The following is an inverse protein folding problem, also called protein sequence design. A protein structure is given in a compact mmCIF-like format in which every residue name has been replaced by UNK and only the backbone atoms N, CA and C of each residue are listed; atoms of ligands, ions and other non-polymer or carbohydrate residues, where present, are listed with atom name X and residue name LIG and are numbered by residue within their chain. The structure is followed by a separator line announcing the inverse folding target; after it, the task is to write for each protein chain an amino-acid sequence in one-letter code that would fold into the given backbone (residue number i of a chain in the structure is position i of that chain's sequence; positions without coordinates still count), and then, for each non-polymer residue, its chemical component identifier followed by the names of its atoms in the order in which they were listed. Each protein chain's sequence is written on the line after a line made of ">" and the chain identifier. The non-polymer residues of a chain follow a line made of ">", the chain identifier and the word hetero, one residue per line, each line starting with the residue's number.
data_IF_065856922045
#
_entry.id   IF_065856922045
#
_cell.length_a   1.000
_cell.length_b   1.000
_cell.length_c   1.000
_cell.angle_alpha   90.00
_cell.angle_beta   90.00
_cell.angle_gamma   90.00
#
_symmetry.space_group_name_H-M   'P 1'
#
loop_
_entity.id
_entity.type
_entity.pdbx_description
1 polymer ?
#
# COMPACT_ATOMS: atom_id res chain seq x y z
N UNK A 1 2.69 -15.17 3.88
CA UNK A 1 1.98 -14.14 4.29
C UNK A 1 2.38 -13.17 3.27
N UNK A 2 2.32 -12.80 2.06
CA UNK A 2 2.45 -12.70 0.45
C UNK A 2 0.56 -13.35 -0.17
N UNK A 3 0.85 -13.93 0.19
CA UNK A 3 -0.32 -14.48 -0.68
C UNK A 3 -1.54 -14.93 0.47
N UNK A 4 -1.45 -14.64 1.56
CA UNK A 4 -2.68 -14.86 2.50
C UNK A 4 -3.15 -13.60 3.09
N UNK A 5 -2.21 -12.02 2.62
CA UNK A 5 -2.61 -11.28 2.93
C UNK A 5 -3.66 -10.51 1.20
N UNK A 6 -3.16 -11.21 0.13
CA UNK A 6 -3.78 -11.30 -0.73
C UNK A 6 -5.08 -11.75 -0.81
N UNK A 7 -5.31 -13.07 -0.16
CA UNK A 7 -6.68 -13.78 0.00
C UNK A 7 -7.55 -13.34 0.75
N UNK A 8 -7.00 -12.16 1.71
CA UNK A 8 -7.91 -11.47 3.24
C UNK A 8 -8.04 -10.45 1.97
N UNK A 9 -7.65 -9.55 1.27
CA UNK A 9 -7.95 -8.10 0.49
C UNK A 9 -9.53 -8.85 -0.36
N UNK A 10 -8.99 -9.97 -0.89
CA UNK A 10 -9.92 -10.32 -2.57
C UNK A 10 -10.93 -10.82 -1.87
N UNK A 11 -10.45 -11.24 -0.31
CA UNK A 11 -12.64 -11.45 0.61
C UNK A 11 -12.96 -10.51 1.05
N UNK A 12 -12.70 -9.02 0.96
CA UNK A 12 -13.17 -7.52 1.34
C UNK A 12 -14.18 -7.09 0.50
N UNK A 13 -13.00 -6.93 -0.59
CA UNK A 13 -14.00 -6.49 -2.13
C UNK A 13 -13.59 -6.89 -3.46
N UNK A 14 -14.58 -8.01 -3.47
CA UNK A 14 -14.31 -9.20 -4.72
C UNK A 14 -14.53 -8.00 -6.03
N UNK A 15 -13.60 -8.82 -7.31
CA UNK A 15 -13.52 -7.60 -8.83
C UNK A 15 -14.60 -8.31 -9.45
N UNK A 16 -15.47 -8.83 -8.82
CA UNK A 16 -17.07 -8.89 -9.75
C UNK A 16 -18.32 -8.45 -9.08
N UNK A 17 -17.63 -7.73 -8.07
CA UNK A 17 -19.06 -6.76 -7.21
C UNK A 17 -19.45 -5.76 -8.29
N UNK A 18 -20.49 -5.18 -8.80
CA UNK A 18 -21.44 -4.26 -9.49
C UNK A 18 -21.35 -2.98 -8.74
N UNK A 19 -20.18 -2.72 -9.02
CA UNK A 19 -20.04 -1.28 -9.13
C UNK A 19 -21.05 -0.22 -9.89
N UNK A 20 -20.80 1.27 -10.02
CA UNK A 20 -21.88 2.02 -11.23
C UNK A 20 -20.42 2.73 -11.82
N UNK A 21 -18.98 2.61 -11.22
CA UNK A 21 -18.41 2.96 -11.63
C UNK A 21 -17.49 2.04 -12.84
N UNK A 22 -17.32 1.55 -14.04
CA UNK A 22 -16.90 1.00 -14.52
C UNK A 22 -15.95 1.32 -16.13
N UNK A 23 -16.12 2.38 -15.97
CA UNK A 23 -15.17 3.16 -17.15
C UNK A 23 -14.13 3.32 -17.19
N UNK A 24 -13.18 2.05 -16.32
CA UNK A 24 -11.78 2.24 -16.33
C UNK A 24 -11.68 0.76 -16.18
N UNK A 25 -12.25 -0.35 -15.80
CA UNK A 25 -12.34 -1.23 -15.99
C UNK A 25 -12.45 -2.13 -14.98
N UNK A 26 -12.74 -3.84 -14.90
CA UNK A 26 -13.48 -4.53 -14.03
C UNK A 26 -12.45 -4.50 -12.24
N UNK A 27 -11.48 -4.53 -12.19
CA UNK A 27 -10.39 -4.43 -11.01
C UNK A 27 -10.51 -3.35 -10.41
N UNK A 28 -10.96 -1.77 -11.34
CA UNK A 28 -10.55 -0.57 -10.49
C UNK A 28 -11.18 -0.01 -9.29
N UNK A 29 -12.76 -0.25 -9.11
CA UNK A 29 -13.29 0.48 -8.42
C UNK A 29 -12.83 -0.73 -6.47
N UNK A 30 -12.87 -1.84 -6.85
CA UNK A 30 -12.44 -2.61 -5.65
C UNK A 30 -11.15 -2.23 -5.55
N UNK A 31 -10.03 -1.72 -6.26
CA UNK A 31 -8.69 -1.95 -5.84
C UNK A 31 -8.75 -0.29 -5.26
N UNK A 32 -10.03 0.60 -5.60
CA UNK A 32 -9.90 1.76 -4.86
C UNK A 32 -10.30 2.09 -3.23
N UNK A 33 -11.39 0.87 -3.38
CA UNK A 33 -11.79 1.10 -1.88
C UNK A 33 -10.69 0.48 -1.32
N UNK A 34 -9.61 -1.12 -1.43
CA UNK A 34 -8.91 -1.60 -0.97
C UNK A 34 -7.45 0.05 -0.61
N UNK A 35 -7.56 0.42 -1.23
CA UNK A 35 -6.19 1.57 -1.50
C UNK A 35 -6.85 2.84 -0.26
N UNK A 36 -8.33 3.02 -0.33
CA UNK A 36 -8.55 3.68 0.97
C UNK A 36 -8.77 3.58 2.52
N UNK A 37 -9.06 2.19 2.44
CA UNK A 37 -8.89 1.04 3.58
C UNK A 37 -7.17 1.03 4.10
N UNK A 38 -5.86 0.94 3.57
CA UNK A 38 -5.05 0.86 3.75
C UNK A 38 -4.47 1.68 3.90
N UNK A 39 -4.53 3.11 3.32
CA UNK A 39 -4.14 4.11 3.19
C UNK A 39 -2.51 3.92 2.25
N UNK A 40 -2.33 5.00 1.77
CA UNK A 40 -1.33 5.49 0.38
C UNK A 40 0.05 6.06 0.66
N UNK A 41 -0.01 6.21 2.14
CA UNK A 41 1.29 6.65 2.72
C UNK A 41 1.60 6.21 4.29
N UNK A 42 2.61 6.29 4.36
CA UNK A 42 3.63 5.54 5.60
C UNK A 42 4.49 6.47 6.50
N UNK A 43 3.94 6.58 7.67
CA UNK A 43 4.98 7.80 8.54
C UNK A 43 5.98 6.68 9.54
N UNK A 44 7.15 6.74 8.93
CA UNK A 44 8.17 5.84 9.80
C UNK A 44 9.14 6.73 10.50
N UNK A 45 9.15 6.51 12.25
CA UNK A 45 10.19 6.99 12.64
C UNK A 45 11.69 6.73 12.32
N UNK A 46 13.12 7.47 12.09
CA UNK A 46 14.39 7.93 12.36
C UNK A 46 14.77 7.22 13.62
N UNK A 47 15.51 6.25 13.69
CA UNK A 47 16.66 6.32 14.86
C UNK A 47 18.11 6.02 14.45
N UNK A 48 18.92 6.85 15.03
CA UNK A 48 20.20 6.81 14.63
C UNK A 48 20.37 6.33 12.99
N UNK A 49 19.65 6.99 12.47
CA UNK A 49 19.73 7.08 10.44
C UNK A 49 19.38 5.56 10.24
N UNK A 50 18.50 4.95 10.91
CA UNK A 50 17.83 3.72 10.23
C UNK A 50 16.36 3.75 10.82
N UNK A 51 15.46 3.32 9.80
CA UNK A 51 14.11 3.17 10.05
C UNK A 51 13.96 2.38 10.98
N UNK A 52 12.82 2.83 12.21
CA UNK A 52 13.10 2.15 13.39
C UNK A 52 11.83 1.21 13.35
N UNK A 53 12.08 -0.10 12.19
CA UNK A 53 10.65 -1.10 12.32
C UNK A 53 11.32 -2.54 13.34
N UNK A 54 10.08 -2.83 13.69
CA UNK A 54 10.37 -4.31 14.32
C UNK A 54 10.84 -5.26 13.79
N UNK A 55 11.18 -6.41 14.13
CA UNK A 55 11.71 -7.81 14.06
C UNK A 55 10.98 -8.10 12.49
N UNK A 56 9.29 -7.90 12.76
CA UNK A 56 8.80 -8.76 11.91
C UNK A 56 7.57 -7.61 10.68
N UNK A 57 8.28 -6.14 10.60
CA UNK A 57 7.63 -5.19 9.98
C UNK A 57 8.08 -4.74 8.57
N UNK A 58 7.85 -5.05 7.72
CA UNK A 58 7.62 -4.57 6.69
C UNK A 58 7.07 -3.58 5.69
N UNK A 59 7.94 -2.32 4.87
CA UNK A 59 7.18 -2.29 3.90
C UNK A 59 6.95 -2.12 2.53
N UNK A 60 5.74 -2.26 2.24
CA UNK A 60 5.05 -3.31 1.20
C UNK A 60 4.49 -2.21 0.02
N UNK A 61 4.88 -2.25 -1.48
CA UNK A 61 3.88 -1.50 -2.17
C UNK A 61 2.82 -2.27 -2.47
N UNK A 62 1.67 -2.13 -2.49
CA UNK A 62 0.71 -3.29 -2.90
C UNK A 62 0.33 -2.60 -4.01
N UNK A 63 0.31 -3.23 -5.29
CA UNK A 63 -0.64 -3.04 -6.14
C UNK A 63 -1.85 -3.79 -6.40
N UNK A 64 -2.83 -3.76 -6.75
CA UNK A 64 -4.06 -4.54 -6.65
C UNK A 64 -4.79 -4.55 -7.94
N UNK A 65 -4.09 -3.59 -9.11
CA UNK A 65 -4.33 -4.07 -10.71
C UNK A 65 -3.16 -5.32 -11.10
N UNK A 66 -4.42 -5.95 -11.62
CA UNK A 66 -3.49 -7.31 -12.56
C UNK A 66 -2.98 -6.91 -13.37
N UNK A 67 -2.81 -5.77 -14.14
CA UNK A 67 -2.40 -4.80 -15.55
C UNK A 67 -2.10 -3.31 -14.89
N UNK A 68 -1.28 -3.48 -14.03
CA UNK A 68 -0.60 -2.10 -13.67
C UNK A 68 0.49 -1.26 -14.38
N UNK A 69 0.15 0.04 -14.75
CA UNK A 69 1.02 0.59 -14.74
C UNK A 69 2.29 0.88 -14.03
N UNK A 70 3.50 1.59 -14.73
CA UNK A 70 4.63 2.26 -13.54
C UNK A 70 3.67 2.91 -12.56
N UNK A 71 4.58 2.69 -10.99
CA UNK A 71 4.08 3.48 -9.56
C UNK A 71 5.76 4.63 -9.31
N UNK A 72 5.58 5.47 -8.97
CA UNK A 72 6.11 6.46 -8.18
C UNK A 72 6.02 6.47 -6.83
N UNK A 73 7.07 6.31 -6.17
CA UNK A 73 7.17 6.07 -4.62
C UNK A 73 7.93 7.53 -4.57
N UNK A 74 7.32 9.07 -3.61
CA UNK A 74 8.21 9.67 -3.26
C UNK A 74 8.38 9.68 -1.51
N UNK A 75 9.24 10.15 -1.12
CA UNK A 75 10.04 9.75 0.29
C UNK A 75 10.26 11.20 0.66
N UNK A 76 9.50 11.27 1.58
CA UNK A 76 10.07 12.77 2.54
C UNK A 76 10.71 11.94 3.22
N UNK A 77 12.13 12.76 3.91
CA UNK A 77 12.92 12.37 4.99
C UNK A 77 13.26 13.96 5.75
N UNK A 78 12.84 14.02 6.57
CA UNK A 78 12.88 15.09 7.80
C UNK A 78 13.46 14.94 9.16
N UNK A 79 14.65 15.64 9.70
CA UNK A 79 15.32 15.33 11.29
C UNK A 79 16.11 16.26 11.31
N UNK A 80 16.60 16.05 12.81
CA UNK A 80 17.83 16.60 12.80
C UNK A 80 19.37 16.14 12.60
N UNK A 81 20.70 16.64 12.60
CA UNK A 81 21.54 15.71 12.38
C UNK A 81 21.74 15.57 14.05
N UNK A 82 22.59 14.34 14.01
CA UNK A 82 23.19 13.63 15.41
C UNK A 82 24.17 14.54 16.08
N UNK A 83 23.58 14.57 17.17
CA UNK A 83 24.98 15.54 18.04
C UNK A 83 26.45 13.74 18.44
N UNK A 84 27.59 14.42 18.13
CA UNK A 84 28.64 13.48 18.02
C UNK A 84 28.82 13.15 19.59
#
# INVERSE_FOLDING_TARGET
>A
LYNKTGTLMYGMVHNSTPFRHKCEGPDDMPAHIKTAFIGTSLSIPITEGKLNLGTWQGIWLCEHRDHAGKRNLVVTMQGAPMKK
#
